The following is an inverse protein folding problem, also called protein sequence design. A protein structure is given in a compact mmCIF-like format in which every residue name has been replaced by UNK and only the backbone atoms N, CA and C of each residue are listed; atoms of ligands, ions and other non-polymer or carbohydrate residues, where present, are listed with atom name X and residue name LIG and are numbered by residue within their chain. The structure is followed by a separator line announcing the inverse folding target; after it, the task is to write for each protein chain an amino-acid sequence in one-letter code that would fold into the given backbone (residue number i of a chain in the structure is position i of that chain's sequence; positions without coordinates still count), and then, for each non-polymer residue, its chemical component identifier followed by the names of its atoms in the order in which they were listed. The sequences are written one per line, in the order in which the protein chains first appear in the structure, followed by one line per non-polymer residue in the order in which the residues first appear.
data_IF_724031646461
#
_entry.id   IF_724031646461
#
_cell.length_a   1.000
_cell.length_b   1.000
_cell.length_c   1.000
_cell.angle_alpha   90.00
_cell.angle_beta   90.00
_cell.angle_gamma   90.00
#
_symmetry.space_group_name_H-M   'P 1'
#
loop_
_entity.id
_entity.type
_entity.pdbx_description
1 polymer ?
#
# COMPACT_ATOMS: atom_id res chain seq x y z
N UNK A 1 8.41 -4.58 -29.62
CA UNK A 1 7.81 -3.91 -29.42
C UNK A 1 7.41 -3.28 -29.50
N UNK A 2 7.09 -3.11 -29.56
CA UNK A 2 7.58 -2.12 -29.50
C UNK A 2 6.57 -1.32 -29.12
N UNK A 3 6.50 -1.43 -29.45
CA UNK A 3 6.34 -0.83 -28.63
C UNK A 3 6.17 0.46 -29.11
N UNK A 4 5.91 0.73 -30.33
CA UNK A 4 5.24 1.82 -31.23
C UNK A 4 4.05 1.80 -31.25
N UNK A 5 3.59 0.54 -31.81
CA UNK A 5 2.11 0.32 -31.72
C UNK A 5 1.19 0.63 -30.39
N UNK A 6 2.17 -0.33 -29.06
CA UNK A 6 1.39 0.89 -27.65
C UNK A 6 1.33 2.00 -27.74
N UNK A 7 1.93 2.83 -28.45
CA UNK A 7 2.00 4.22 -28.26
C UNK A 7 1.08 4.84 -27.97
N UNK A 8 -0.10 4.98 -28.30
CA UNK A 8 -0.99 5.73 -28.66
C UNK A 8 -1.95 5.09 -27.26
N UNK A 9 -1.91 3.38 -27.12
CA UNK A 9 -2.86 3.27 -25.85
C UNK A 9 -1.64 3.46 -24.64
N UNK A 10 -0.47 3.72 -24.74
CA UNK A 10 0.25 3.75 -23.76
C UNK A 10 -0.12 5.22 -23.34
N UNK A 11 -0.05 6.01 -24.31
CA UNK A 11 0.05 7.60 -24.19
C UNK A 11 -1.23 7.77 -22.96
N UNK A 12 -1.90 7.36 -23.76
CA UNK A 12 -3.45 7.44 -22.54
C UNK A 12 -3.48 6.92 -21.50
N UNK A 13 -2.86 5.87 -21.39
CA UNK A 13 -2.53 4.97 -19.78
C UNK A 13 -1.52 5.92 -18.76
N UNK A 14 -0.60 6.50 -19.79
CA UNK A 14 0.69 7.02 -18.93
C UNK A 14 -0.04 8.72 -18.43
N UNK A 15 -0.72 9.73 -19.27
CA UNK A 15 -1.27 10.58 -18.64
C UNK A 15 -2.13 9.96 -17.68
N UNK A 16 -3.19 9.61 -17.20
CA UNK A 16 -3.60 9.01 -16.74
C UNK A 16 -2.97 8.69 -14.86
N UNK A 17 -1.83 8.43 -15.78
CA UNK A 17 -0.63 7.62 -14.32
C UNK A 17 -0.38 8.96 -13.91
N UNK A 18 -0.11 10.29 -14.90
CA UNK A 18 1.13 11.14 -14.52
C UNK A 18 -0.48 12.52 -13.98
N UNK A 19 -1.62 12.26 -13.73
CA UNK A 19 -2.21 12.70 -12.81
C UNK A 19 -2.38 12.10 -11.46
N UNK A 20 -1.93 12.45 -10.94
CA UNK A 20 -1.92 11.67 -9.22
C UNK A 20 -3.30 10.80 -9.04
N UNK A 21 -3.75 11.49 -9.01
CA UNK A 21 -5.35 10.68 -8.33
C UNK A 21 -6.47 11.60 -8.54
N UNK A 22 -7.89 11.27 -8.73
CA UNK A 22 -8.81 12.52 -8.66
C UNK A 22 -9.46 12.94 -7.59
N UNK A 23 -9.90 14.38 -8.08
CA UNK A 23 -10.11 14.76 -6.92
C UNK A 23 -11.28 14.58 -5.88
N UNK A 24 -11.84 13.97 -6.73
CA UNK A 24 -13.19 13.30 -5.68
C UNK A 24 -12.66 12.18 -5.14
N UNK A 25 -11.61 11.57 -5.29
CA UNK A 25 -11.27 10.61 -4.15
C UNK A 25 -11.24 10.76 -2.59
N UNK A 26 -11.88 10.22 -2.03
CA UNK A 26 -11.99 10.50 -0.34
C UNK A 26 -11.08 9.35 0.58
N UNK A 27 -10.53 9.66 1.49
CA UNK A 27 -9.84 8.90 2.52
C UNK A 27 -10.66 8.31 3.12
N UNK A 28 -11.87 7.50 2.49
CA UNK A 28 -12.95 6.62 3.59
C UNK A 28 -12.82 5.29 3.49
N UNK A 29 -12.83 4.77 5.09
CA UNK A 29 -12.67 2.79 5.05
C UNK A 29 -13.88 3.27 4.92
N UNK A 30 -14.18 1.76 4.44
CA UNK A 30 -15.53 1.03 4.45
C UNK A 30 -16.13 0.36 5.55
N UNK A 31 -15.08 0.08 6.20
CA UNK A 31 -15.07 -0.82 7.60
C UNK A 31 -16.36 0.01 8.48
N UNK A 32 -17.34 -1.13 8.77
CA UNK A 32 -18.01 -0.39 10.09
C UNK A 32 -16.94 -0.65 11.47
N UNK A 33 -17.19 0.38 12.69
CA UNK A 33 -16.12 -0.03 13.26
C UNK A 33 -15.95 -1.73 14.25
N UNK A 34 -16.62 -2.58 14.32
CA UNK A 34 -16.51 -3.62 15.02
C UNK A 34 -14.85 -4.36 14.15
N UNK A 35 -15.56 -4.13 12.58
CA UNK A 35 -14.71 -4.54 11.58
C UNK A 35 -12.98 -4.08 11.24
N UNK A 36 -13.08 -2.60 11.79
CA UNK A 36 -11.85 -1.54 12.02
C UNK A 36 -11.08 -1.95 13.42
N UNK A 37 -11.47 -2.72 14.22
CA UNK A 37 -11.17 -3.01 15.75
C UNK A 37 -10.32 -4.51 15.24
N UNK A 38 -11.17 -5.67 14.95
CA UNK A 38 -10.63 -6.42 14.51
C UNK A 38 -9.67 -6.88 13.13
N UNK A 39 -9.79 -5.62 11.98
CA UNK A 39 -8.42 -5.73 11.09
C UNK A 39 -7.67 -4.92 11.53
N UNK A 40 -7.72 -3.96 12.69
CA UNK A 40 -6.63 -2.95 13.24
C UNK A 40 -5.35 -3.94 13.89
N UNK A 41 -6.24 -5.25 14.48
CA UNK A 41 -5.40 -6.40 14.71
C UNK A 41 -4.88 -7.04 13.85
N UNK A 42 -5.49 -7.55 12.62
CA UNK A 42 -4.49 -8.00 11.55
C UNK A 42 -3.39 -6.71 11.08
N UNK A 43 -3.37 -6.08 10.95
CA UNK A 43 -2.59 -5.21 10.55
C UNK A 43 -1.55 -4.38 11.22
N UNK A 44 -2.03 -4.42 12.62
CA UNK A 44 -0.77 -4.90 13.59
C UNK A 44 0.11 -6.04 13.42
N UNK A 45 -0.35 -6.96 13.31
CA UNK A 45 0.57 -8.01 13.34
C UNK A 45 1.36 -8.32 11.52
N UNK A 46 0.27 -7.80 10.74
CA UNK A 46 1.20 -7.68 9.37
C UNK A 46 2.52 -6.87 9.67
N UNK A 47 2.06 -4.96 10.35
CA UNK A 47 3.45 -3.92 10.24
C UNK A 47 4.73 -4.23 11.00
N UNK A 48 3.96 -5.24 12.42
CA UNK A 48 5.36 -5.29 12.97
C UNK A 48 6.16 -5.98 12.53
N UNK A 49 6.13 -6.48 11.01
CA UNK A 49 7.29 -7.04 10.56
C UNK A 49 8.12 -6.27 9.20
N UNK A 50 8.26 -5.17 9.67
CA UNK A 50 8.31 -3.96 8.37
C UNK A 50 9.69 -3.93 8.90
N UNK A 51 10.60 -4.47 7.99
CA UNK A 51 12.28 -4.14 8.09
C UNK A 51 12.71 -2.87 7.85
N UNK A 52 12.18 -1.97 6.92
CA UNK A 52 12.90 -0.99 6.54
C UNK A 52 11.50 0.03 5.46
N UNK A 53 11.28 0.94 5.82
CA UNK A 53 10.18 2.23 5.40
C UNK A 53 11.09 3.02 4.28
N UNK A 54 10.73 3.27 3.51
CA UNK A 54 11.72 3.70 2.54
C UNK A 54 10.18 5.01 2.22
N UNK A 55 9.98 6.42 2.07
CA UNK A 55 9.41 7.43 1.92
C UNK A 55 9.32 7.84 0.63
N UNK A 56 8.31 7.77 0.01
CA UNK A 56 7.78 8.01 -1.78
C UNK A 56 6.95 9.28 -2.00
N UNK A 57 7.15 10.00 -2.55
CA UNK A 57 6.18 10.97 -2.95
C UNK A 57 4.74 11.01 -2.53
N UNK A 58 4.67 10.33 -2.95
CA UNK A 58 2.89 10.03 -2.29
C UNK A 58 2.64 9.14 -1.89
N UNK A 59 3.65 8.58 -0.84
CA UNK A 59 2.85 7.22 0.26
C UNK A 59 4.36 6.71 0.52
N UNK A 60 4.28 5.21 0.98
CA UNK A 60 5.62 4.92 1.18
C UNK A 60 6.19 3.19 0.88
N UNK A 61 7.35 2.89 0.99
CA UNK A 61 7.38 1.58 0.31
C UNK A 61 7.93 0.73 1.54
N UNK A 62 7.33 0.05 1.92
CA UNK A 62 7.88 -1.03 3.16
C UNK A 62 8.85 -2.31 2.98
N UNK A 63 9.48 -2.65 3.92
CA UNK A 63 10.29 -4.05 3.82
C UNK A 63 9.95 -5.12 4.36
N UNK A 64 9.50 -6.05 3.52
CA UNK A 64 8.70 -7.23 4.50
C UNK A 64 9.98 -8.74 4.34
N UNK A 65 10.04 -9.53 4.88
CA UNK A 65 10.83 -10.66 4.26
C UNK A 65 10.60 -11.38 3.14
N UNK A 66 11.52 -11.86 2.77
CA UNK A 66 11.53 -12.74 1.17
C UNK A 66 10.95 -14.06 1.35
N UNK A 67 9.66 -14.14 1.58
CA UNK A 67 9.41 -15.83 1.88
C UNK A 67 7.68 -15.94 0.90
N UNK A 68 7.64 -16.90 0.40
CA UNK A 68 6.29 -17.50 -0.01
C UNK A 68 5.33 -16.95 0.92
N UNK A 69 5.69 -17.29 2.35
CA UNK A 69 4.74 -17.06 2.98
C UNK A 69 4.07 -15.54 3.01
N UNK A 70 5.03 -14.69 3.36
CA UNK A 70 4.94 -13.30 2.95
C UNK A 70 4.34 -12.85 1.54
N UNK A 71 4.69 -13.53 0.38
CA UNK A 71 4.17 -13.10 -0.84
C UNK A 71 2.60 -13.45 -0.71
N UNK A 72 2.52 -14.39 -0.11
CA UNK A 72 0.86 -14.47 0.27
C UNK A 72 0.21 -13.73 1.06
N UNK A 73 0.74 -13.55 2.10
CA UNK A 73 0.08 -12.52 2.98
C UNK A 73 -0.06 -11.22 2.45
N UNK A 74 1.22 -10.31 1.58
CA UNK A 74 0.55 -9.38 1.18
C UNK A 74 -0.27 -9.51 0.01
N UNK A 75 -0.23 -10.34 -0.54
CA UNK A 75 -1.13 -10.57 -1.64
C UNK A 75 -2.98 -10.48 -0.91
N UNK A 76 -2.79 -11.14 -0.06
CA UNK A 76 -4.03 -11.19 1.07
C UNK A 76 -4.43 -9.42 1.29
N UNK A 77 -3.32 -9.03 2.23
CA UNK A 77 -3.11 -7.97 2.83
C UNK A 77 -3.98 -6.91 1.54
N UNK A 78 -3.43 -7.00 0.54
CA UNK A 78 -3.71 -5.96 -0.89
C UNK A 78 -5.32 -6.54 -0.99
N UNK A 79 -5.49 -7.24 -1.22
CA UNK A 79 -6.82 -7.95 -1.91
C UNK A 79 -7.70 -7.44 -0.93
N UNK A 80 -7.55 -7.89 0.48
CA UNK A 80 -8.57 -7.18 1.50
C UNK A 80 -9.24 -5.66 1.35
N UNK A 81 -7.36 -4.86 1.18
CA UNK A 81 -7.31 -3.40 1.53
C UNK A 81 -7.82 -2.71 0.24
N UNK A 82 -7.99 -3.31 -0.43
CA UNK A 82 -8.41 -2.73 -2.14
C UNK A 82 -10.01 -2.24 -1.72
N UNK A 83 -10.58 -3.24 -1.69
CA UNK A 83 -12.21 -3.08 -1.11
C UNK A 83 -12.33 -2.17 0.13
N UNK A 84 -12.15 -2.21 1.30
CA UNK A 84 -12.17 -1.66 2.21
C UNK A 84 -11.28 0.37 2.06
N UNK A 85 -10.72 -0.04 1.45
CA UNK A 85 -9.79 1.49 2.00
C UNK A 85 -9.17 1.79 0.49
N UNK A 86 -10.62 2.05 -0.82
CA UNK A 86 -10.20 2.08 -2.23
C UNK A 86 -9.49 3.41 -2.78
N UNK A 87 -8.87 3.94 -1.87
CA UNK A 87 -7.98 5.21 -1.98
C UNK A 87 -6.68 4.74 -2.25
N UNK A 88 -5.97 3.46 -2.03
CA UNK A 88 -4.58 2.95 -1.95
C UNK A 88 -4.41 2.96 -3.59
N UNK A 89 -2.90 3.28 -3.94
CA UNK A 89 -2.39 2.34 -5.17
C UNK A 89 -1.18 1.63 -4.16
N UNK A 90 -1.24 0.02 -4.65
CA UNK A 90 -0.90 -1.08 -3.90
C UNK A 90 0.25 -1.23 -5.40
N UNK A 91 1.39 -1.67 -4.89
CA UNK A 91 2.62 -2.23 -5.73
C UNK A 91 3.16 -3.31 -4.84
N UNK A 92 3.37 -4.39 -5.24
CA UNK A 92 4.44 -5.27 -5.12
C UNK A 92 5.81 -5.59 -5.84
N UNK A 93 6.77 -5.21 -5.11
CA UNK A 93 8.43 -5.17 -6.00
C UNK A 93 9.25 -6.71 -5.13
N UNK A 94 9.63 -7.71 -5.87
CA UNK A 94 9.91 -8.66 -5.15
C UNK A 94 11.93 -8.62 -5.71
N UNK A 95 12.38 -8.11 -4.98
CA UNK A 95 13.35 -8.42 -5.02
C UNK A 95 14.59 -9.63 -5.65
N UNK A 96 15.45 -9.60 -6.67
CA UNK A 96 16.29 -10.87 -7.27
C UNK A 96 16.49 -11.65 -6.10
N UNK A 97 16.76 -12.96 -6.43
CA UNK A 97 17.62 -14.19 -5.62
C UNK A 97 16.27 -14.17 -4.49
N UNK A 98 15.58 -14.11 -4.56
CA UNK A 98 14.38 -14.62 -3.56
C UNK A 98 14.33 -13.44 -2.46
N UNK A 99 15.14 -12.19 -2.61
CA UNK A 99 15.26 -10.76 -1.50
C UNK A 99 13.89 -10.73 -0.70
N UNK A 100 14.22 -9.32 -0.15
CA UNK A 100 13.00 -8.62 0.52
C UNK A 100 11.91 -8.39 -0.67
N UNK A 101 10.95 -8.61 -0.07
CA UNK A 101 9.51 -7.73 -1.00
C UNK A 101 8.79 -6.49 -0.31
N UNK A 102 8.66 -5.73 -1.33
CA UNK A 102 8.65 -4.45 -0.84
C UNK A 102 7.00 -4.10 -1.01
N UNK A 103 6.36 -3.82 -0.51
CA UNK A 103 4.72 -3.26 -0.29
C UNK A 103 5.09 -1.81 -0.59
N UNK A 104 4.70 -1.19 -1.40
CA UNK A 104 4.14 0.65 -1.98
C UNK A 104 2.83 0.41 -1.80
N UNK A 105 2.53 1.59 -0.54
CA UNK A 105 1.67 2.06 -0.38
C UNK A 105 1.35 3.81 -1.08
N UNK A 106 0.82 3.88 -1.72
CA UNK A 106 0.38 5.31 -2.29
C UNK A 106 -1.08 5.61 -2.12
N UNK A 107 -1.00 7.10 -2.99
CA UNK A 107 -2.21 7.71 -2.34
C UNK A 107 -2.47 9.32 -3.38
N UNK A 108 -3.36 9.89 -2.57
CA UNK A 108 -3.76 11.33 -2.83
C UNK A 108 -3.55 11.80 -1.55
N UNK A 109 -3.87 13.29 -1.73
CA UNK A 109 -2.66 13.98 -0.40
C UNK A 109 -3.55 13.22 0.71
N UNK A 110 -2.90 14.05 2.16
CA UNK A 110 -2.82 13.05 2.74
C UNK A 110 -3.43 11.37 3.12
N UNK A 111 -2.61 10.49 2.20
CA UNK A 111 -2.75 9.54 2.50
C UNK A 111 -1.23 9.14 3.70
N UNK A 112 -0.17 9.75 3.94
CA UNK A 112 0.67 9.73 4.26
C UNK A 112 0.36 9.07 5.88
N UNK A 113 -0.07 10.36 6.82
CA UNK A 113 -0.63 9.92 8.22
C UNK A 113 -1.36 8.88 8.47
N UNK A 114 -2.26 8.50 6.89
CA UNK A 114 -3.07 7.08 7.57
C UNK A 114 -1.56 6.44 7.48
N UNK A 115 -1.24 6.13 6.40
CA UNK A 115 -0.17 4.71 6.59
C UNK A 115 0.97 4.92 7.91
N UNK A 116 1.11 5.90 8.00
CA UNK A 116 1.83 6.18 9.32
C UNK A 116 1.20 5.54 10.64
N UNK A 117 -0.14 5.68 10.41
CA UNK A 117 -0.78 5.20 11.53
C UNK A 117 -0.59 3.66 11.75
N UNK A 118 -0.38 2.94 9.93
CA UNK A 118 -0.92 1.54 10.11
C UNK A 118 0.66 0.93 10.32
N UNK A 119 1.49 2.11 10.38
CA UNK A 119 2.97 1.58 10.46
C UNK A 119 3.62 1.20 12.02
N UNK A 120 2.71 2.41 12.61
CA UNK A 120 2.74 2.23 14.12
C UNK A 120 2.40 2.45 15.04
N UNK A 121 0.68 2.16 15.44
CA UNK A 121 -0.30 2.04 16.12
C UNK A 121 0.14 1.43 17.57
N UNK A 122 1.01 0.83 18.12
CA UNK A 122 1.29 0.36 19.03
C UNK A 122 2.21 1.34 19.43
N UNK A 123 3.47 1.86 18.87
CA UNK A 123 4.16 3.16 19.33
C UNK A 123 3.32 4.73 19.68
N UNK A 124 2.23 4.73 18.97
CA UNK A 124 1.08 5.96 19.52
C UNK A 124 0.57 5.29 20.87
N UNK A 125 0.03 3.79 21.14
CA UNK A 125 -0.31 3.50 22.38
C UNK A 125 0.54 3.94 23.68
N UNK A 126 1.74 3.30 23.55
CA UNK A 126 2.63 3.25 24.26
C UNK A 126 2.89 4.89 24.11
N UNK A 127 2.93 5.83 23.41
CA UNK A 127 3.79 7.28 24.10
C UNK A 127 2.29 7.48 24.36
N UNK A 128 0.77 7.36 25.12
CA UNK A 128 0.47 7.53 25.83
C UNK A 128 -0.15 7.30 27.01
#
# INVERSE_FOLDING_TARGET
MNVEVQEKGNQRFMQQNSEPFPAEVQLVCTLTQSERVTRGEELDDIFKHVQQVNELADGYALCFPGSDDWANRLMQFITFERRCCPFFTFALVFELKQGPIWLHLRGPAGVKPIIENMIRPQERSISQ
#
